data_IF_812927975829
#
_entry.id   IF_812927975829
#
_cell.length_a   1.000
_cell.length_b   1.000
_cell.length_c   1.000
_cell.angle_alpha   90.00
_cell.angle_beta   90.00
_cell.angle_gamma   90.00
#
_symmetry.space_group_name_H-M   'P 1'
#
loop_
_entity.id
_entity.type
_entity.pdbx_description
1 polymer ?
#
# COMPACT_ATOMS: atom_id res chain seq x y z
N UNK A 1 8.72 -15.24 -9.00
CA UNK A 1 8.01 -14.50 -8.24
C UNK A 1 7.74 -12.80 -8.65
N UNK A 2 6.48 -12.43 -8.28
CA UNK A 2 5.78 -11.29 -9.18
C UNK A 2 5.66 -10.33 -8.11
N UNK A 3 6.37 -9.28 -8.35
CA UNK A 3 5.88 -8.10 -7.16
C UNK A 3 5.34 -6.95 -7.91
N UNK A 4 4.25 -6.82 -6.99
CA UNK A 4 3.49 -5.51 -7.48
C UNK A 4 3.04 -4.52 -6.82
N UNK A 5 2.78 -3.42 -7.45
CA UNK A 5 2.92 -2.35 -6.17
C UNK A 5 1.64 -1.56 -7.25
N UNK A 6 0.03 -0.99 -5.93
CA UNK A 6 -0.65 -0.76 -6.36
C UNK A 6 -0.94 0.55 -5.58
N UNK A 7 -1.14 1.94 -6.57
CA UNK A 7 -1.62 3.15 -6.29
C UNK A 7 -2.75 3.32 -6.29
N UNK A 8 -2.98 4.24 -5.42
CA UNK A 8 -4.83 4.21 -5.02
C UNK A 8 -5.01 6.26 -4.66
N UNK A 9 -6.44 7.04 -4.82
CA UNK A 9 -6.35 7.75 -4.19
C UNK A 9 -7.96 8.02 -3.40
N UNK A 10 -7.80 8.72 -2.12
CA UNK A 10 -8.71 8.66 -0.83
C UNK A 10 -9.46 10.10 -1.41
N UNK A 11 -10.75 10.33 -1.17
CA UNK A 11 -10.99 11.67 -0.73
C UNK A 11 -10.22 12.58 0.72
N UNK A 12 -10.44 13.95 0.64
CA UNK A 12 -9.92 14.23 1.97
C UNK A 12 -10.23 13.52 3.30
N UNK A 13 -11.90 13.36 2.92
CA UNK A 13 -13.08 12.86 4.11
C UNK A 13 -12.42 11.58 4.74
N UNK A 14 -11.96 10.96 3.24
CA UNK A 14 -11.67 9.56 4.08
C UNK A 14 -10.43 9.28 4.01
N UNK A 15 -9.63 10.63 4.55
CA UNK A 15 -8.35 10.08 5.12
C UNK A 15 -7.86 9.39 6.63
N UNK A 16 -8.72 9.57 7.20
CA UNK A 16 -8.48 9.12 8.43
C UNK A 16 -9.01 7.87 8.90
N UNK A 17 -10.22 7.22 7.98
CA UNK A 17 -10.24 5.66 7.60
C UNK A 17 -9.43 5.06 7.03
N UNK A 18 -8.64 6.00 5.84
CA UNK A 18 -7.34 5.21 4.93
C UNK A 18 -6.27 4.94 6.48
N UNK A 19 -6.26 5.79 6.80
CA UNK A 19 -5.16 5.63 8.04
C UNK A 19 -5.27 4.76 9.35
N UNK A 20 -6.52 4.67 9.15
CA UNK A 20 -7.14 3.29 10.26
C UNK A 20 -7.00 1.87 9.07
N UNK A 21 -7.44 1.97 8.34
CA UNK A 21 -7.36 0.30 7.44
C UNK A 21 -5.44 0.64 7.17
N UNK A 22 -5.01 1.50 6.73
CA UNK A 22 -3.11 1.07 6.82
C UNK A 22 -2.83 0.01 8.06
N UNK A 23 -3.23 0.51 9.35
CA UNK A 23 -2.86 0.19 11.00
C UNK A 23 -3.29 -1.11 10.61
N UNK A 24 -4.61 -1.38 10.46
CA UNK A 24 -5.41 -2.79 10.65
C UNK A 24 -4.94 -3.89 10.05
N UNK A 25 -4.85 -3.37 8.28
CA UNK A 25 -4.72 -4.42 7.38
C UNK A 25 -3.23 -4.74 6.92
N UNK A 26 -2.07 -4.09 7.70
CA UNK A 26 -0.47 -4.32 7.74
C UNK A 26 -0.50 -5.70 8.11
N UNK A 27 -1.28 -6.47 9.19
CA UNK A 27 -0.91 -7.66 9.33
C UNK A 27 -1.60 -8.78 8.96
N UNK A 28 -3.06 -8.07 8.51
CA UNK A 28 -3.78 -9.14 7.45
C UNK A 28 -2.76 -9.61 5.82
N UNK A 29 -2.27 -8.02 5.35
CA UNK A 29 -2.05 -8.57 4.01
C UNK A 29 -0.72 -9.30 3.87
N UNK A 30 0.06 -9.52 5.31
CA UNK A 30 0.95 -10.38 5.55
C UNK A 30 0.71 -11.83 5.36
N UNK A 31 0.20 -11.96 6.12
CA UNK A 31 -0.85 -13.40 6.40
C UNK A 31 -1.73 -13.80 5.23
N UNK A 32 -1.64 -13.53 4.25
CA UNK A 32 -2.43 -14.09 2.95
C UNK A 32 -1.90 -14.96 2.53
N UNK A 33 -2.52 -15.85 1.85
CA UNK A 33 -1.66 -17.09 1.47
C UNK A 33 -0.75 -16.89 0.00
N UNK A 34 0.30 -17.11 -0.22
CA UNK A 34 0.48 -16.60 -1.41
C UNK A 34 1.81 -15.44 -1.44
N UNK A 35 1.36 -14.40 -0.49
CA UNK A 35 2.30 -13.27 0.07
C UNK A 35 3.18 -13.60 0.61
N UNK A 36 4.85 -13.29 -0.03
CA UNK A 36 6.08 -13.23 0.40
C UNK A 36 6.55 -11.98 1.21
N UNK A 37 5.88 -11.00 1.26
CA UNK A 37 6.48 -9.80 1.10
C UNK A 37 5.16 -8.81 0.47
N UNK A 38 4.63 -7.99 2.21
CA UNK A 38 3.92 -7.25 1.36
C UNK A 38 4.27 -5.52 2.61
N UNK A 39 3.86 -4.51 1.93
CA UNK A 39 4.10 -3.15 2.37
C UNK A 39 3.28 -2.26 2.26
N UNK A 40 2.33 -1.84 3.22
CA UNK A 40 1.44 -0.61 2.91
C UNK A 40 2.62 0.64 2.69
N UNK A 41 2.43 1.33 1.68
CA UNK A 41 2.83 2.82 2.03
C UNK A 41 2.32 3.76 2.23
N UNK A 42 2.10 5.02 2.88
CA UNK A 42 2.11 6.42 3.01
C UNK A 42 2.74 6.96 1.60
N UNK A 43 2.26 7.28 0.41
CA UNK A 43 2.64 7.54 -0.65
C UNK A 43 3.09 9.50 -0.42
N UNK A 44 3.77 9.73 -1.11
CA UNK A 44 3.88 11.28 -1.87
C UNK A 44 3.58 11.51 -3.04
N UNK A 45 3.39 12.72 -3.62
CA UNK A 45 3.10 13.16 -5.01
C UNK A 45 3.73 12.74 -6.04
N UNK A 46 5.10 11.99 -5.50
CA UNK A 46 6.40 11.41 -6.04
C UNK A 46 6.64 12.54 -7.48
N UNK A 47 6.77 13.58 -6.89
CA UNK A 47 7.53 14.79 -7.42
C UNK A 47 8.91 15.24 -6.89
N UNK A 48 8.80 14.68 -5.88
CA UNK A 48 10.22 15.29 -4.92
C UNK A 48 10.39 13.93 -4.08
N UNK A 49 11.77 13.40 -3.37
CA UNK A 49 12.02 12.73 -2.41
C UNK A 49 11.98 13.42 -1.37
N UNK A 50 10.77 14.73 -0.65
CA UNK A 50 11.17 15.12 0.53
C UNK A 50 9.81 14.71 1.31
N UNK A 51 10.08 14.82 2.90
CA UNK A 51 8.83 14.44 3.47
C UNK A 51 7.63 15.72 3.36
N UNK A 52 7.77 16.72 2.76
CA UNK A 52 7.10 17.39 2.60
C UNK A 52 6.29 17.19 1.03
N UNK A 53 6.42 16.56 0.48
CA UNK A 53 5.67 15.35 -0.75
C UNK A 53 4.73 14.76 -0.19
N UNK A 54 4.75 14.36 1.04
CA UNK A 54 3.88 12.99 1.61
C UNK A 54 2.30 13.59 1.38
N UNK A 55 1.55 13.22 0.65
CA UNK A 55 0.11 13.23 0.15
C UNK A 55 -0.62 11.93 1.30
N UNK A 56 -1.34 12.61 1.61
CA UNK A 56 -2.16 11.77 2.93
C UNK A 56 -3.50 11.21 1.81
N UNK A 57 -3.69 11.95 0.55
CA UNK A 57 -4.55 11.77 -0.81
C UNK A 57 -4.27 10.39 -1.26
N UNK A 58 -2.74 9.77 -1.03
CA UNK A 58 -2.37 9.09 -1.94
C UNK A 58 -1.89 7.96 -1.14
N UNK A 59 -2.40 6.57 -1.92
CA UNK A 59 -1.95 5.80 -1.00
C UNK A 59 -1.28 4.05 -1.81
N UNK A 60 -0.48 3.63 -1.20
CA UNK A 60 0.01 2.49 -2.37
C UNK A 60 0.14 1.10 -0.94
N UNK A 61 0.35 0.08 -1.96
CA UNK A 61 0.73 -1.38 -1.11
C UNK A 61 1.59 -1.73 -2.32
N UNK A 62 3.03 -2.37 -1.96
CA UNK A 62 3.94 -3.62 -2.55
C UNK A 62 3.65 -4.66 -1.90
N UNK A 63 3.43 -5.51 -2.84
CA UNK A 63 3.35 -7.42 -2.94
C UNK A 63 3.81 -8.02 -3.37
N UNK A 64 4.46 -8.96 -2.85
CA UNK A 64 5.53 -9.88 -3.40
C UNK A 64 4.72 -11.28 -3.92
N UNK A 65 4.23 -11.88 -4.50
CA UNK A 65 3.62 -13.13 -4.12
C UNK A 65 4.72 -14.41 -5.36
N UNK A 66 3.96 -15.42 -5.04
CA UNK A 66 4.80 -16.39 -6.01
C UNK A 66 3.96 -16.65 -7.45
N UNK A 67 5.07 -16.68 -8.41
CA UNK A 67 3.98 -16.90 -9.90
C UNK A 67 2.86 -18.02 -10.11
N UNK A 68 3.31 -18.82 -9.06
CA UNK A 68 1.99 -19.86 -9.12
C UNK A 68 0.89 -20.16 -8.72
N UNK A 69 0.72 -18.85 -7.75
CA UNK A 69 -0.53 -18.42 -7.02
C UNK A 69 -1.37 -17.36 -7.73
N UNK A 70 -1.11 -17.27 -8.82
CA UNK A 70 -2.22 -16.15 -9.66
C UNK A 70 -2.93 -17.02 -10.61
N UNK A 71 -2.94 -18.13 -10.39
CA UNK A 71 -3.66 -19.01 -11.27
C UNK A 71 -5.29 -18.86 -11.62
#
# INVERSE_FOLDING_TARGET
>A
MITVIYFWKVKPRFVPIAIFYMAIHRRAVRKFPGVKFAKLLGTGKGITFTPLDASALRWGILLTINQSDLN
#
